data_IF_901526921637
#
_entry.id   IF_901526921637
#
_cell.length_a   1.000
_cell.length_b   1.000
_cell.length_c   1.000
_cell.angle_alpha   90.00
_cell.angle_beta   90.00
_cell.angle_gamma   90.00
#
_symmetry.space_group_name_H-M   'P 1'
#
loop_
_entity.id
_entity.type
_entity.pdbx_description
1 polymer ?
#
# COMPACT_ATOMS: atom_id res chain seq x y z
N UNK A 1 20.34 19.41 -1.01
CA UNK A 1 19.98 18.39 -0.97
C UNK A 1 18.81 17.97 -1.75
N UNK A 2 18.35 17.43 -2.61
CA UNK A 2 17.32 17.33 -3.30
C UNK A 2 16.48 15.77 -2.50
N UNK A 3 15.16 16.36 -1.76
CA UNK A 3 14.31 15.42 -0.74
C UNK A 3 14.08 14.54 -1.93
N UNK A 4 14.54 13.44 -2.28
CA UNK A 4 13.76 12.33 -3.23
C UNK A 4 12.38 12.01 -2.70
N UNK A 5 12.08 12.04 -1.57
CA UNK A 5 10.74 11.59 -0.80
C UNK A 5 9.98 12.48 -1.21
N UNK A 6 10.10 14.35 -1.96
CA UNK A 6 9.01 14.68 -2.60
C UNK A 6 8.98 14.82 -3.94
N UNK A 7 10.03 14.16 -4.50
CA UNK A 7 10.09 13.99 -6.25
C UNK A 7 9.37 12.68 -6.36
N UNK A 8 9.17 11.48 -5.70
CA UNK A 8 8.40 10.17 -5.74
C UNK A 8 7.22 11.00 -5.58
N UNK A 9 6.60 11.63 -4.99
CA UNK A 9 5.32 12.43 -4.67
C UNK A 9 4.89 13.03 -6.23
N UNK A 10 5.62 13.14 -7.00
CA UNK A 10 5.58 14.03 -8.34
C UNK A 10 5.48 13.23 -9.23
N UNK A 11 5.71 11.58 -9.11
CA UNK A 11 6.09 10.81 -10.47
C UNK A 11 4.40 10.42 -10.79
N UNK A 12 4.05 11.24 -11.55
CA UNK A 12 2.84 10.70 -12.09
C UNK A 12 2.60 9.10 -12.37
N UNK A 13 3.38 8.46 -13.24
CA UNK A 13 3.33 7.30 -13.32
C UNK A 13 3.11 6.48 -12.30
N UNK A 14 3.97 6.66 -11.04
CA UNK A 14 3.99 6.09 -10.03
C UNK A 14 3.13 6.73 -8.95
N UNK A 15 2.33 8.07 -9.45
CA UNK A 15 0.75 8.58 -8.75
C UNK A 15 -0.22 7.20 -9.27
N UNK A 16 -0.62 6.90 -10.54
CA UNK A 16 -1.53 6.52 -11.53
C UNK A 16 -1.47 4.97 -10.80
N UNK A 17 -0.33 4.47 -10.80
CA UNK A 17 -0.03 2.87 -10.37
C UNK A 17 -0.90 2.95 -8.97
N UNK A 18 -0.18 3.58 -7.86
CA UNK A 18 -0.60 3.79 -6.84
C UNK A 18 -2.24 3.74 -7.07
N UNK A 19 -2.99 4.65 -7.38
CA UNK A 19 -4.14 4.94 -7.39
C UNK A 19 -5.12 3.09 -7.78
N UNK A 20 -4.46 2.77 -9.02
CA UNK A 20 -5.01 1.69 -9.23
C UNK A 20 -5.03 0.70 -8.71
N UNK A 21 -3.42 0.26 -8.08
CA UNK A 21 -2.91 -1.05 -7.46
C UNK A 21 -2.78 -1.45 -6.17
N UNK A 22 -2.60 0.04 -5.59
CA UNK A 22 -2.26 -0.34 -3.68
C UNK A 22 -3.57 -0.63 -3.25
N UNK A 23 -5.23 -0.07 -3.53
CA UNK A 23 -5.83 -1.01 -3.15
C UNK A 23 -6.58 -1.92 -3.14
N UNK A 24 -5.90 -2.86 -3.85
CA UNK A 24 -6.11 -3.93 -4.13
C UNK A 24 -5.08 -5.24 -3.61
N UNK A 25 -3.68 -4.36 -3.60
CA UNK A 25 -2.58 -5.15 -2.68
C UNK A 25 -2.80 -5.16 -1.16
N UNK A 26 -3.61 -3.96 -0.62
CA UNK A 26 -3.83 -3.92 0.36
C UNK A 26 -5.35 -5.01 0.89
N UNK A 27 -6.04 -5.07 0.20
CA UNK A 27 -7.09 -5.56 0.29
C UNK A 27 -6.31 -7.52 0.00
N UNK A 28 -5.30 -8.17 -1.00
CA UNK A 28 -4.74 -9.05 -0.14
C UNK A 28 -3.83 -9.14 0.74
N UNK A 29 -3.25 -8.03 1.31
CA UNK A 29 -2.54 -8.02 2.59
C UNK A 29 -3.67 -8.27 3.53
N UNK A 30 -4.99 -7.92 3.85
CA UNK A 30 -6.08 -7.77 4.48
C UNK A 30 -6.28 -9.78 4.88
N UNK A 31 -6.53 -10.08 3.27
CA UNK A 31 -7.29 -11.20 3.24
C UNK A 31 -6.12 -12.62 3.73
N UNK A 32 -4.98 -12.33 3.56
CA UNK A 32 -3.97 -13.08 4.06
C UNK A 32 -3.53 -13.03 5.63
N UNK A 33 -3.78 -11.59 6.31
CA UNK A 33 -3.80 -11.43 7.46
C UNK A 33 -5.04 -11.94 8.65
N UNK A 34 -6.09 -12.37 7.91
CA UNK A 34 -7.61 -12.51 8.52
C UNK A 34 -7.76 -13.86 9.46
N UNK A 35 -8.35 -13.85 10.29
CA UNK A 35 -8.89 -15.06 10.75
C UNK A 35 -10.32 -14.96 11.23
N UNK A 36 -11.25 -15.44 10.67
CA UNK A 36 -12.91 -15.63 10.40
C UNK A 36 -13.23 -14.31 10.35
N UNK A 37 -12.77 -13.51 9.44
CA UNK A 37 -12.92 -12.07 8.87
C UNK A 37 -12.28 -10.92 9.71
N UNK A 38 -11.50 -11.27 10.51
CA UNK A 38 -11.07 -10.15 11.15
C UNK A 38 -9.28 -9.97 11.29
N UNK A 39 -8.84 -8.54 11.08
CA UNK A 39 -7.52 -8.78 10.05
C UNK A 39 -6.93 -8.08 11.74
N UNK A 40 -6.17 -8.81 11.75
CA UNK A 40 -5.26 -8.47 12.56
C UNK A 40 -4.20 -7.17 12.65
N UNK A 41 -3.35 -6.72 13.65
CA UNK A 41 -2.36 -6.06 13.73
C UNK A 41 -1.55 -6.14 12.87
N UNK A 42 -1.32 -7.39 12.93
CA UNK A 42 0.27 -7.96 11.87
C UNK A 42 0.02 -7.34 10.12
N UNK A 43 -1.03 -7.46 9.67
CA UNK A 43 -1.65 -6.59 8.15
C UNK A 43 -0.23 -5.22 8.12
N UNK A 44 -0.27 -4.66 9.50
CA UNK A 44 0.51 -3.75 9.26
C UNK A 44 1.93 -4.18 8.88
N UNK A 45 2.76 -5.01 8.84
CA UNK A 45 4.02 -5.65 8.55
C UNK A 45 3.87 -6.10 7.00
N UNK A 46 2.66 -5.87 6.30
CA UNK A 46 2.75 -6.79 5.46
C UNK A 46 2.57 -5.36 4.26
N UNK A 47 1.61 -4.67 4.52
CA UNK A 47 1.49 -3.09 3.95
C UNK A 47 2.61 -2.47 3.79
#
# INVERSE_FOLDING_TARGET
MENYLLEIFKDKTLIVKIQKRLPYLFQIAELESSRAGKTGMEVGSVR
#
